data_IF_596325942340
#
_entry.id   IF_596325942340
#
_cell.length_a   1.000
_cell.length_b   1.000
_cell.length_c   1.000
_cell.angle_alpha   90.00
_cell.angle_beta   90.00
_cell.angle_gamma   90.00
#
_symmetry.space_group_name_H-M   'P 1'
#
loop_
_entity.id
_entity.type
_entity.pdbx_description
1 polymer ?
#
# COMPACT_ATOMS: atom_id res chain seq x y z
N UNK A 1 5.56 74.07 33.63
CA UNK A 1 4.83 73.27 32.87
C UNK A 1 5.02 72.14 32.27
N UNK A 2 4.51 70.92 32.54
CA UNK A 2 5.38 69.70 32.56
C UNK A 2 4.61 69.37 31.17
N UNK A 3 5.02 68.38 30.28
CA UNK A 3 5.13 67.46 29.18
C UNK A 3 5.79 66.40 29.50
N UNK A 4 5.47 65.61 30.14
CA UNK A 4 5.83 63.92 29.96
C UNK A 4 5.46 63.12 29.07
N UNK A 5 6.50 62.56 28.13
CA UNK A 5 6.36 62.07 26.86
C UNK A 5 6.46 60.48 27.19
N UNK A 6 5.13 59.75 27.60
CA UNK A 6 5.57 58.00 27.81
C UNK A 6 5.25 57.24 26.21
N UNK A 7 6.49 56.85 25.79
CA UNK A 7 6.22 55.92 24.80
C UNK A 7 5.70 54.70 25.24
N UNK A 8 4.61 54.20 25.18
CA UNK A 8 4.43 52.78 25.55
C UNK A 8 5.16 51.93 24.43
N UNK A 9 6.26 50.63 25.17
CA UNK A 9 6.91 49.69 24.62
C UNK A 9 5.39 48.53 24.55
N UNK A 10 4.83 48.42 23.19
CA UNK A 10 3.64 47.42 23.11
C UNK A 10 4.88 45.89 22.94
N UNK A 11 4.69 45.30 23.76
CA UNK A 11 5.37 44.51 23.47
C UNK A 11 4.51 43.51 22.95
N UNK A 12 4.66 42.83 21.35
CA UNK A 12 4.10 41.83 20.91
C UNK A 12 4.32 40.78 21.43
N UNK A 13 3.46 39.66 22.29
CA UNK A 13 3.56 38.56 22.65
C UNK A 13 3.43 38.08 21.42
N UNK A 14 4.48 36.81 20.60
CA UNK A 14 4.27 36.38 19.87
C UNK A 14 4.22 35.08 20.57
N UNK A 15 2.76 34.34 20.14
CA UNK A 15 2.07 32.97 20.27
C UNK A 15 2.89 31.87 19.55
N UNK A 16 3.52 31.60 19.96
CA UNK A 16 4.14 30.61 19.50
C UNK A 16 3.05 29.15 19.32
N UNK A 17 2.03 29.13 18.58
CA UNK A 17 1.13 28.00 18.37
C UNK A 17 2.25 27.00 18.07
N UNK A 18 2.56 25.89 18.64
CA UNK A 18 2.84 24.63 18.46
C UNK A 18 2.35 23.97 18.00
N UNK A 19 2.29 23.89 16.12
CA UNK A 19 1.71 22.63 15.47
C UNK A 19 2.23 21.35 15.96
N UNK A 20 1.47 20.86 16.76
CA UNK A 20 2.04 19.05 16.85
C UNK A 20 2.09 18.65 15.52
N UNK A 21 3.09 18.48 15.22
CA UNK A 21 3.28 17.70 14.06
C UNK A 21 2.84 16.62 13.90
N UNK A 22 1.69 16.27 13.26
CA UNK A 22 0.81 15.10 12.81
C UNK A 22 2.48 14.36 12.56
N UNK A 23 2.49 13.34 13.54
CA UNK A 23 3.57 12.17 12.99
C UNK A 23 2.47 11.34 12.40
N UNK A 24 2.29 11.30 11.25
CA UNK A 24 2.21 10.50 9.87
C UNK A 24 3.20 9.33 9.44
N UNK A 25 2.92 8.94 10.69
CA UNK A 25 3.51 7.67 10.45
C UNK A 25 2.48 6.37 9.42
N UNK A 26 3.81 6.19 8.48
CA UNK A 26 2.45 5.75 7.00
C UNK A 26 2.31 4.70 7.55
N UNK A 27 1.28 3.86 8.83
CA UNK A 27 0.32 2.61 9.16
C UNK A 27 -0.14 2.47 7.40
N UNK A 28 -0.42 0.97 7.99
CA UNK A 28 -1.25 0.50 7.09
C UNK A 28 -2.52 0.10 8.08
N UNK A 29 -4.08 0.08 7.55
CA UNK A 29 -5.21 -0.49 8.41
C UNK A 29 -4.91 -2.01 8.79
N UNK A 30 -5.90 -2.59 9.12
CA UNK A 30 -5.93 -4.01 9.24
C UNK A 30 -6.43 -4.34 7.97
N UNK A 31 -5.74 -5.64 7.73
CA UNK A 31 -5.85 -6.44 6.00
C UNK A 31 -7.06 -6.59 5.27
N UNK A 32 -8.49 -6.80 6.70
CA UNK A 32 -9.46 -6.86 6.58
C UNK A 32 -10.46 -5.53 6.03
N UNK A 33 -10.16 -4.61 6.83
CA UNK A 33 -10.61 -3.13 6.62
C UNK A 33 -10.53 -3.02 5.35
N UNK A 34 -12.09 -1.78 5.52
CA UNK A 34 -12.09 -1.74 3.63
C UNK A 34 -10.91 -0.07 3.51
N UNK A 35 -10.33 -0.09 4.30
CA UNK A 35 -9.18 1.47 4.45
C UNK A 35 -8.42 1.06 3.87
N UNK A 36 -8.03 -0.55 3.81
CA UNK A 36 -6.59 -0.78 3.51
C UNK A 36 -5.88 -0.84 1.82
N UNK A 37 -7.03 -0.76 1.12
CA UNK A 37 -7.07 -0.26 0.01
C UNK A 37 -6.51 1.12 -0.30
N UNK A 38 -7.94 1.70 0.01
CA UNK A 38 -8.03 3.14 0.33
C UNK A 38 -6.58 3.65 0.80
N UNK A 39 -6.08 3.60 1.83
CA UNK A 39 -4.96 3.93 1.82
C UNK A 39 -3.64 3.48 1.41
N UNK A 40 -3.48 2.39 0.45
CA UNK A 40 -2.64 1.82 -0.24
C UNK A 40 -2.73 3.00 -1.78
N UNK A 41 -4.09 3.06 -1.77
CA UNK A 41 -4.26 4.45 -2.90
C UNK A 41 -3.78 5.49 -3.05
N UNK A 42 -3.88 6.32 -1.20
CA UNK A 42 -3.32 7.08 -0.87
C UNK A 42 -1.29 7.44 -1.27
N UNK A 43 -0.79 6.87 -0.75
CA UNK A 43 0.51 6.50 -0.17
C UNK A 43 0.78 6.15 -1.76
N UNK A 44 0.14 5.49 -2.76
CA UNK A 44 1.05 4.64 -3.65
C UNK A 44 1.17 6.24 -4.95
N UNK A 45 0.12 6.68 -5.07
CA UNK A 45 -0.38 8.07 -5.67
C UNK A 45 0.20 9.18 -4.79
N UNK A 46 0.59 9.17 -4.00
CA UNK A 46 -0.11 10.86 -3.16
C UNK A 46 -0.38 11.90 -3.51
N UNK A 47 -2.05 10.60 -3.20
CA UNK A 47 -3.26 11.83 -3.19
C UNK A 47 -3.63 11.80 -1.95
N UNK A 48 -4.09 12.82 -1.67
CA UNK A 48 -5.65 13.27 -0.39
C UNK A 48 -6.92 12.40 -1.20
N UNK A 49 -7.15 12.17 -2.53
CA UNK A 49 -8.35 11.65 -2.39
C UNK A 49 -8.75 9.95 -1.86
N UNK A 50 -10.25 10.11 -1.39
CA UNK A 50 -10.49 8.71 -0.49
C UNK A 50 -11.28 8.25 -1.69
N UNK A 51 -10.89 6.80 -1.67
CA UNK A 51 -11.78 6.16 -2.83
C UNK A 51 -12.84 5.38 -2.12
N UNK A 52 -14.01 5.11 -3.39
CA UNK A 52 -15.02 3.84 -2.83
C UNK A 52 -14.51 2.50 -3.07
N UNK A 53 -14.37 2.19 -1.70
CA UNK A 53 -13.53 0.23 -1.71
C UNK A 53 -14.24 -0.85 -1.33
N UNK A 54 -14.59 -1.90 -2.46
CA UNK A 54 -15.15 -3.06 -2.15
C UNK A 54 -14.12 -4.13 -2.10
N UNK A 55 -14.28 -4.51 -0.68
CA UNK A 55 -13.92 -5.89 -0.33
C UNK A 55 -14.35 -7.12 -0.49
N UNK A 56 -13.83 -7.88 -1.71
CA UNK A 56 -14.53 -9.07 -2.01
C UNK A 56 -13.96 -10.56 -1.51
N UNK A 57 -14.84 -11.04 -1.04
CA UNK A 57 -14.56 -12.15 -0.70
C UNK A 57 -15.22 -13.63 -1.37
N UNK A 58 -14.88 -13.25 -3.00
CA UNK A 58 -14.65 -14.28 -3.89
C UNK A 58 -14.04 -13.97 -4.94
N UNK A 59 -12.96 -15.00 -5.07
CA UNK A 59 -11.78 -14.72 -5.78
C UNK A 59 -12.08 -13.70 -7.65
N UNK A 60 -13.42 -15.17 -7.77
CA UNK A 60 -13.85 -14.96 -9.19
C UNK A 60 -14.10 -13.60 -9.56
N UNK A 61 -15.18 -13.27 -8.63
CA UNK A 61 -15.79 -11.90 -8.95
C UNK A 61 -14.35 -10.75 -8.34
N UNK A 62 -13.43 -10.80 -7.51
CA UNK A 62 -12.12 -9.78 -8.13
C UNK A 62 -11.55 -9.84 -9.51
N UNK A 63 -11.19 -11.19 -9.43
CA UNK A 63 -10.55 -11.09 -11.43
C UNK A 63 -11.29 -10.32 -11.87
N UNK A 64 -12.20 -10.07 -12.25
CA UNK A 64 -13.34 -10.04 -13.08
C UNK A 64 -13.66 -8.09 -13.32
N UNK A 65 -13.52 -7.84 -11.65
CA UNK A 65 -13.55 -6.19 -11.43
C UNK A 65 -12.51 -5.20 -12.14
N UNK A 66 -12.52 -4.25 -12.06
CA UNK A 66 -12.05 -3.19 -12.67
C UNK A 66 -11.42 -1.49 -12.40
N UNK A 67 -10.84 -1.12 -11.46
CA UNK A 67 -11.01 -0.03 -10.77
C UNK A 67 -11.41 1.15 -11.72
N UNK A 68 -12.42 2.01 -11.01
CA UNK A 68 -13.01 3.23 -11.70
C UNK A 68 -12.34 4.32 -11.16
N UNK A 69 -12.41 5.94 -11.98
CA UNK A 69 -11.64 7.07 -11.89
C UNK A 69 -12.28 7.71 -11.44
N UNK A 70 -13.88 7.79 -12.16
CA UNK A 70 -14.72 8.44 -11.53
C UNK A 70 -16.51 7.78 -11.55
N UNK A 71 -16.93 7.97 -10.25
CA UNK A 71 -16.34 8.24 -9.28
C UNK A 71 -14.88 7.40 -9.22
N UNK A 72 -14.09 7.70 -8.18
CA UNK A 72 -12.92 6.93 -7.78
C UNK A 72 -13.22 5.35 -6.95
N UNK A 73 -12.47 4.27 -7.44
CA UNK A 73 -12.95 3.37 -7.23
C UNK A 73 -12.42 2.06 -6.68
N UNK A 74 -11.84 1.57 -6.06
CA UNK A 74 -11.08 1.12 -5.49
C UNK A 74 -11.35 -0.48 -5.30
N UNK A 75 -10.49 -2.13 -5.51
CA UNK A 75 -10.81 -2.97 -4.57
C UNK A 75 -9.93 -3.88 -4.39
N UNK A 76 -10.34 -4.60 -3.40
CA UNK A 76 -9.61 -5.57 -2.10
C UNK A 76 -10.06 -6.67 -2.44
N UNK A 77 -9.12 -7.86 -2.38
CA UNK A 77 -9.61 -8.83 -1.72
C UNK A 77 -7.61 -9.20 -1.01
N UNK A 78 -8.33 -10.87 0.01
CA UNK A 78 -7.63 -10.94 1.32
C UNK A 78 -7.13 -12.15 0.66
N UNK A 79 -5.90 -13.12 1.05
CA UNK A 79 -5.44 -13.91 0.38
C UNK A 79 -5.36 -14.30 2.26
N UNK A 80 -5.39 -15.69 2.52
CA UNK A 80 -5.57 -16.51 3.80
C UNK A 80 -5.08 -17.86 3.68
N UNK A 81 -3.84 -17.79 4.58
CA UNK A 81 -3.25 -18.96 5.46
C UNK A 81 -4.23 -18.90 6.46
N UNK A 82 -4.86 -20.21 6.69
CA UNK A 82 -6.03 -21.07 7.39
C UNK A 82 -6.14 -19.41 7.53
N UNK A 83 -6.56 -19.60 8.68
CA UNK A 83 -6.91 -17.99 9.44
C UNK A 83 -6.18 -16.78 9.82
N UNK A 84 -4.65 -16.86 9.22
CA UNK A 84 -3.71 -15.56 8.95
C UNK A 84 -3.94 -14.84 7.87
N UNK A 85 -4.36 -13.49 7.61
CA UNK A 85 -4.48 -12.89 6.28
C UNK A 85 -2.68 -12.83 6.14
N UNK A 86 -2.71 -13.36 4.78
CA UNK A 86 -0.65 -13.15 4.28
C UNK A 86 -0.48 -12.29 3.06
N UNK A 87 -1.71 -11.95 2.72
CA UNK A 87 -1.94 -10.40 1.70
C UNK A 87 -2.91 -10.19 1.00
N UNK A 88 -2.60 -9.15 1.02
CA UNK A 88 -3.87 -7.97 0.70
C UNK A 88 -3.76 -7.53 -0.80
N UNK A 89 -4.18 -8.34 -2.17
CA UNK A 89 -4.81 -7.71 -3.48
C UNK A 89 -5.54 -6.42 -3.64
N UNK A 90 -5.17 -5.21 -4.17
CA UNK A 90 -5.69 -4.41 -4.37
C UNK A 90 -5.76 -3.83 -6.06
N UNK A 91 -6.88 -3.66 -6.45
CA UNK A 91 -6.70 -2.55 -7.81
C UNK A 91 -6.96 -1.70 -7.49
N UNK A 92 -5.95 -0.36 -8.06
CA UNK A 92 -6.21 1.06 -7.71
C UNK A 92 -6.02 1.44 -9.36
N UNK A 93 -6.29 2.73 -9.08
CA UNK A 93 -5.91 4.01 -10.28
C UNK A 93 -4.34 4.94 -9.85
N UNK A 94 -3.45 4.35 -11.16
CA UNK A 94 -2.49 5.27 -11.30
C UNK A 94 -2.53 7.02 -10.85
N UNK A 95 -1.43 6.94 -10.55
CA UNK A 95 -1.11 8.68 -9.99
C UNK A 95 -1.82 9.76 -11.47
N UNK A 96 -1.00 9.25 -12.16
CA UNK A 96 -1.15 9.71 -13.76
C UNK A 96 -2.63 10.51 -13.92
N UNK A 97 -3.24 8.83 -14.06
CA UNK A 97 -4.91 8.83 -14.42
C UNK A 97 -5.50 10.12 -13.57
N UNK A 98 -5.15 9.98 -12.30
CA UNK A 98 -5.60 10.89 -11.14
C UNK A 98 -5.72 12.25 -11.34
N UNK A 99 -4.50 12.69 -11.49
CA UNK A 99 -4.28 14.05 -11.99
C UNK A 99 -4.82 15.01 -13.41
N UNK A 100 -5.09 13.11 -14.60
CA UNK A 100 -5.99 13.71 -15.42
C UNK A 100 -7.58 13.88 -15.36
N UNK A 101 -8.40 13.20 -14.15
CA UNK A 101 -9.65 13.57 -13.68
C UNK A 101 -9.70 14.40 -12.66
N UNK A 102 -8.75 14.54 -11.52
CA UNK A 102 -9.15 15.47 -10.94
C UNK A 102 -7.56 17.03 -10.69
N UNK A 103 -7.20 16.65 -11.31
CA UNK A 103 -6.60 18.20 -11.78
C UNK A 103 -5.15 17.62 -11.25
N UNK A 104 -4.06 18.55 -12.02
CA UNK A 104 -2.90 18.42 -11.60
C UNK A 104 -2.39 18.09 -10.12
N UNK A 105 -2.93 19.07 -9.23
CA UNK A 105 -2.14 18.95 -7.96
C UNK A 105 -2.89 17.78 -7.44
N UNK A 106 -3.92 16.93 -7.50
CA UNK A 106 -4.66 16.30 -7.16
C UNK A 106 -3.81 14.49 -6.56
N UNK A 107 -3.00 14.49 -7.68
CA UNK A 107 -2.21 13.26 -6.90
C UNK A 107 -0.50 13.80 -7.52
N UNK A 108 0.45 12.89 -6.38
CA UNK A 108 1.98 13.22 -6.74
C UNK A 108 2.86 12.10 -7.90
N UNK A 109 3.61 11.77 -7.72
CA UNK A 109 4.65 10.48 -8.58
C UNK A 109 3.63 9.53 -8.03
N UNK A 110 3.89 8.52 -9.15
CA UNK A 110 3.50 7.27 -8.80
C UNK A 110 4.71 6.60 -8.33
N UNK A 111 4.49 5.65 -7.01
CA UNK A 111 5.04 4.93 -5.95
C UNK A 111 4.75 3.27 -6.92
N UNK A 112 6.26 2.46 -6.68
CA UNK A 112 6.12 1.47 -6.94
C UNK A 112 5.45 0.42 -5.60
N UNK A 113 4.48 -0.34 -5.98
CA UNK A 113 3.47 -1.38 -5.09
C UNK A 113 4.83 -1.90 -3.77
N UNK A 114 5.98 -1.86 -4.48
CA UNK A 114 7.31 -2.04 -2.90
C UNK A 114 7.37 -1.34 -2.10
N UNK A 115 7.16 0.04 -2.34
CA UNK A 115 7.05 1.16 -1.10
C UNK A 115 6.16 0.71 -0.70
N UNK A 116 4.98 0.43 -0.68
CA UNK A 116 4.13 0.01 0.55
C UNK A 116 4.45 -1.22 1.49
N UNK A 117 4.49 -2.16 0.69
CA UNK A 117 5.95 -3.53 1.29
C UNK A 117 6.43 -2.82 2.27
N UNK A 118 7.06 -2.01 2.21
CA UNK A 118 8.29 -1.69 2.66
C UNK A 118 7.68 -0.40 4.00
N UNK A 119 6.27 -0.25 3.95
CA UNK A 119 5.40 0.36 4.59
C UNK A 119 5.03 -0.88 5.67
N UNK A 120 4.74 -1.99 5.21
CA UNK A 120 4.35 -2.70 6.09
C UNK A 120 5.23 -3.57 6.48
N UNK A 121 6.75 -4.10 6.41
CA UNK A 121 7.76 -4.40 7.12
C UNK A 121 8.08 -3.37 7.79
N UNK A 122 8.42 -2.11 7.83
CA UNK A 122 8.68 -1.15 8.89
C UNK A 122 7.70 -1.30 10.14
N UNK A 123 6.38 -1.20 9.76
CA UNK A 123 4.86 -1.48 11.01
C UNK A 123 5.20 -2.55 11.86
N UNK A 124 5.87 -3.86 10.95
CA UNK A 124 5.88 -5.15 11.52
C UNK A 124 7.39 -4.98 12.25
N UNK A 125 8.19 -4.35 12.37
CA UNK A 125 9.59 -3.97 12.71
C UNK A 125 9.03 -3.27 14.25
N UNK A 126 8.33 -2.40 13.88
CA UNK A 126 7.61 -1.40 15.47
C UNK A 126 6.73 -2.18 15.97
N UNK A 127 5.61 -3.12 15.52
CA UNK A 127 5.14 -3.77 16.59
C UNK A 127 5.88 -4.80 17.22
N UNK A 128 6.59 -5.07 16.73
CA UNK A 128 8.10 -6.54 17.30
C UNK A 128 8.43 -5.83 18.58
N UNK A 129 8.79 -4.72 18.28
CA UNK A 129 9.75 -3.97 19.10
C UNK A 129 9.07 -3.27 20.44
N UNK A 130 7.52 -2.88 19.94
CA UNK A 130 6.47 -2.77 21.14
C UNK A 130 6.14 -3.99 22.07
N UNK A 131 6.56 -5.10 21.38
CA UNK A 131 5.88 -6.66 22.32
C UNK A 131 7.16 -6.94 22.87
N UNK A 132 8.23 -6.42 23.01
CA UNK A 132 9.47 -6.83 23.25
C UNK A 132 10.19 -8.11 22.46
N UNK A 133 9.68 -8.11 21.25
CA UNK A 133 10.52 -9.43 20.57
C UNK A 133 11.75 -8.72 19.62
N UNK A 134 12.95 -8.09 20.22
CA UNK A 134 13.63 -7.92 19.36
C UNK A 134 14.27 -8.89 18.72
N UNK A 135 14.63 -9.82 18.77
CA UNK A 135 15.22 -11.05 17.66
C UNK A 135 14.09 -11.02 16.53
N UNK A 136 12.99 -10.81 16.44
CA UNK A 136 11.93 -11.06 15.71
C UNK A 136 12.37 -9.70 14.52
N UNK A 137 11.88 -8.65 15.43
CA UNK A 137 12.83 -6.77 14.61
C UNK A 137 13.45 -7.31 14.05
N UNK A 138 14.49 -7.58 14.57
CA UNK A 138 16.00 -7.71 14.16
C UNK A 138 15.98 -9.20 12.44
N UNK A 139 14.86 -10.14 12.51
CA UNK A 139 14.97 -10.85 11.10
C UNK A 139 14.06 -10.52 10.42
N UNK A 140 12.98 -9.25 10.73
CA UNK A 140 12.70 -8.57 9.55
C UNK A 140 13.34 -7.51 9.11
N UNK A 141 14.71 -6.93 9.67
CA UNK A 141 14.97 -5.82 9.29
C UNK A 141 15.86 -6.52 7.99
N UNK A 142 16.35 -7.76 8.32
CA UNK A 142 17.49 -8.52 7.47
C UNK A 142 16.67 -8.77 6.33
N UNK A 143 15.21 -9.43 6.03
CA UNK A 143 13.99 -9.32 4.91
C UNK A 143 14.55 -8.22 3.87
N UNK A 144 14.47 -8.78 2.45
CA UNK A 144 14.63 -7.79 1.28
C UNK A 144 13.31 -7.66 0.84
N UNK A 145 12.74 -6.72 0.62
CA UNK A 145 11.32 -6.76 0.14
C UNK A 145 12.05 -6.13 -1.60
N UNK A 146 11.56 -7.26 -2.49
CA UNK A 146 11.79 -7.18 -4.00
C UNK A 146 11.27 -5.61 -4.92
N UNK A 147 11.74 -5.33 -5.68
CA UNK A 147 11.04 -4.09 -6.62
C UNK A 147 10.96 -4.81 -7.76
N UNK A 148 9.87 -5.87 -8.13
CA UNK A 148 9.56 -6.61 -8.98
C UNK A 148 9.04 -5.29 -10.21
N UNK A 149 9.62 -5.87 -11.75
CA UNK A 149 9.13 -4.83 -12.74
C UNK A 149 7.24 -5.21 -12.62
N UNK A 150 6.51 -4.20 -12.98
CA UNK A 150 5.33 -4.22 -13.26
C UNK A 150 4.90 -5.16 -14.66
N UNK A 151 3.90 -5.89 -14.27
CA UNK A 151 2.72 -6.52 -15.21
C UNK A 151 2.58 -5.15 -15.75
N UNK A 152 2.39 -5.86 -17.46
CA UNK A 152 1.44 -5.21 -18.22
C UNK A 152 0.24 -5.54 -18.33
N UNK A 153 -0.25 -7.08 -18.23
CA UNK A 153 -1.23 -7.20 -18.93
C UNK A 153 -1.62 -8.19 -17.17
N UNK A 154 -3.62 -8.17 -17.48
CA UNK A 154 -4.20 -8.76 -15.86
C UNK A 154 -3.60 -10.17 -15.87
N UNK A 155 -3.64 -10.69 -16.94
CA UNK A 155 -3.17 -12.01 -17.12
C UNK A 155 -2.01 -12.45 -16.37
N UNK A 156 -1.17 -11.38 -16.83
CA UNK A 156 0.61 -11.35 -16.02
C UNK A 156 0.36 -11.21 -14.52
N UNK A 157 -0.65 -10.39 -14.26
CA UNK A 157 -0.78 -10.36 -12.56
C UNK A 157 -1.68 -10.90 -11.86
N UNK A 158 -2.50 -11.42 -12.30
CA UNK A 158 -3.65 -12.83 -11.93
C UNK A 158 -2.30 -14.21 -11.85
N UNK A 159 -1.53 -14.38 -12.84
CA UNK A 159 -0.28 -15.75 -12.89
C UNK A 159 0.03 -15.72 -11.27
N UNK A 160 0.18 -17.43 -10.82
CA UNK A 160 0.51 -17.76 -9.77
C UNK A 160 2.05 -17.07 -9.48
N UNK A 161 2.53 -16.73 -8.13
CA UNK A 161 4.00 -16.51 -8.11
C UNK A 161 3.70 -16.72 -6.32
N UNK A 162 5.96 -16.82 -6.32
CA UNK A 162 6.34 -16.93 -4.62
C UNK A 162 5.81 -16.15 -3.74
N UNK A 163 5.37 -15.35 -2.67
CA UNK A 163 4.81 -14.26 -1.97
C UNK A 163 6.88 -13.91 -1.67
N UNK A 164 7.16 -15.02 -1.08
CA UNK A 164 8.47 -14.94 -0.44
C UNK A 164 9.34 -16.24 -0.64
N UNK A 165 10.89 -15.67 -0.82
CA UNK A 165 11.80 -16.43 -1.41
C UNK A 165 12.91 -16.84 -0.23
N UNK A 166 13.66 -17.74 -0.04
CA UNK A 166 14.87 -17.48 0.25
C UNK A 166 16.07 -17.59 -1.02
N UNK A 167 17.17 -16.72 -0.86
CA UNK A 167 17.82 -16.87 -1.88
C UNK A 167 19.11 -17.73 -1.60
N UNK A 168 20.41 -17.70 -2.71
CA UNK A 168 21.18 -18.95 -2.05
C UNK A 168 22.19 -18.17 -0.98
N UNK A 169 22.08 -17.36 -0.69
CA UNK A 169 22.64 -16.83 0.83
C UNK A 169 22.16 -16.71 1.90
N UNK A 170 20.91 -17.69 2.12
CA UNK A 170 20.22 -17.70 2.92
C UNK A 170 19.55 -16.29 3.23
N UNK A 171 19.12 -15.18 2.70
CA UNK A 171 18.57 -14.06 2.97
C UNK A 171 17.00 -14.39 2.44
N UNK A 172 16.11 -14.05 3.14
CA UNK A 172 14.72 -14.15 3.27
C UNK A 172 14.40 -13.00 2.08
N UNK A 173 13.38 -13.13 1.31
CA UNK A 173 13.27 -11.84 -0.32
C UNK A 173 11.43 -12.20 0.00
N UNK A 174 11.16 -10.77 0.11
CA UNK A 174 9.50 -10.72 -0.17
C UNK A 174 9.08 -10.13 -1.61
N UNK A 175 8.74 -10.90 -2.15
CA UNK A 175 7.87 -10.27 -3.85
C UNK A 175 6.69 -9.92 -3.65
N UNK A 176 7.49 -8.36 -4.76
CA UNK A 176 5.97 -6.92 -4.44
C UNK A 176 5.13 -6.94 -5.97
N UNK A 177 4.83 -8.55 -6.24
CA UNK A 177 4.40 -8.59 -7.63
C UNK A 177 2.83 -7.35 -8.16
N UNK A 178 2.85 -6.64 -8.81
CA UNK A 178 2.13 -5.49 -9.17
C UNK A 178 1.85 -5.57 -10.68
N UNK A 179 1.14 -4.50 -11.13
CA UNK A 179 0.86 -4.21 -12.48
C UNK A 179 0.75 -2.92 -12.58
N UNK A 180 0.95 -1.79 -13.24
CA UNK A 180 0.79 -0.68 -14.07
C UNK A 180 0.53 -0.96 -15.47
N UNK A 181 -0.62 -0.31 -15.76
CA UNK A 181 -1.14 0.80 -17.33
C UNK A 181 -0.28 2.17 -16.88
N UNK A 182 0.77 2.40 -17.19
CA UNK A 182 0.56 3.79 -17.26
C UNK A 182 0.02 4.78 -18.65
N UNK A 183 -0.70 5.67 -17.51
CA UNK A 183 -1.39 6.71 -18.15
C UNK A 183 -0.66 7.35 -19.71
N UNK A 184 0.07 7.89 -19.07
CA UNK A 184 0.96 8.78 -20.07
C UNK A 184 1.38 8.68 -20.83
N UNK A 185 1.79 6.33 -21.24
CA UNK A 185 1.99 6.23 -22.26
C UNK A 185 1.32 6.32 -23.57
N UNK A 186 1.68 6.45 -24.65
CA UNK A 186 0.76 6.18 -26.16
C UNK A 186 0.43 5.07 -26.25
N UNK A 187 0.70 3.88 -25.91
CA UNK A 187 -0.55 2.83 -25.40
C UNK A 187 -1.48 2.90 -25.41
N UNK A 188 -1.74 3.96 -24.01
CA UNK A 188 -3.20 4.50 -23.73
C UNK A 188 -4.46 4.50 -24.37
N UNK A 189 -4.09 5.48 -25.38
CA UNK A 189 -4.71 5.98 -26.54
C UNK A 189 -5.21 4.84 -27.29
N UNK A 190 -5.03 3.49 -27.19
CA UNK A 190 -5.73 2.45 -27.94
C UNK A 190 -6.21 1.54 -26.83
N UNK A 191 -5.99 1.90 -25.72
CA UNK A 191 -6.78 0.73 -24.40
C UNK A 191 -8.26 1.14 -24.45
N UNK A 192 -9.00 0.23 -24.07
CA UNK A 192 -10.77 0.32 -23.87
C UNK A 192 -10.33 1.11 -22.14
N UNK A 193 -11.24 2.47 -22.03
CA UNK A 193 -11.11 3.29 -20.76
C UNK A 193 -11.24 2.78 -19.29
N UNK A 194 -11.61 1.27 -19.53
CA UNK A 194 -11.76 0.79 -18.13
C UNK A 194 -10.31 -0.36 -18.05
N UNK A 195 -9.27 -0.07 -18.75
CA UNK A 195 -8.08 -0.34 -18.41
C UNK A 195 -7.34 0.72 -18.41
N UNK A 196 -7.30 1.73 -18.71
CA UNK A 196 -6.26 2.88 -18.43
C UNK A 196 -6.18 3.65 -17.07
N UNK A 197 -4.68 3.70 -16.99
CA UNK A 197 -4.21 3.85 -15.44
C UNK A 197 -4.30 2.98 -14.71
N UNK A 198 -4.40 1.52 -14.69
CA UNK A 198 -4.63 1.02 -13.57
C UNK A 198 -3.42 0.59 -13.03
N UNK A 199 -3.19 0.39 -11.59
CA UNK A 199 -2.31 -0.02 -11.08
C UNK A 199 -2.79 -1.24 -9.77
N UNK A 200 -2.28 -2.03 -9.82
CA UNK A 200 -2.79 -3.25 -8.92
C UNK A 200 -1.62 -3.74 -8.21
N UNK A 201 -1.62 -3.85 -7.03
CA UNK A 201 -0.50 -4.16 -6.38
C UNK A 201 -1.34 -5.66 -5.40
N UNK A 202 -0.50 -6.50 -5.10
CA UNK A 202 0.13 -7.91 -3.96
C UNK A 202 0.81 -7.18 -2.93
N UNK A 203 0.27 -6.64 -1.94
CA UNK A 203 0.91 -6.20 -0.44
C UNK A 203 0.81 -7.14 0.15
N UNK A 204 1.72 -7.91 0.59
CA UNK A 204 2.25 -8.42 2.06
C UNK A 204 1.97 -7.65 3.36
N UNK A 205 1.08 -8.52 3.94
CA UNK A 205 0.64 -7.93 5.14
C UNK A 205 1.52 -7.91 6.31
N UNK A 206 1.15 -7.19 7.36
CA UNK A 206 2.35 -6.87 8.60
C UNK A 206 2.13 -8.71 8.96
N UNK A 207 1.15 -9.21 9.53
CA UNK A 207 0.92 -10.69 10.08
C UNK A 207 1.73 -11.60 9.59
N UNK A 208 1.98 -11.66 8.02
CA UNK A 208 2.59 -12.44 7.29
C UNK A 208 3.89 -12.13 7.59
N UNK A 209 4.61 -11.03 7.27
CA UNK A 209 6.18 -10.60 7.79
C UNK A 209 6.45 -10.90 9.36
N UNK A 210 5.75 -10.50 10.28
CA UNK A 210 5.86 -11.20 11.61
C UNK A 210 5.52 -12.90 11.52
N UNK A 211 4.73 -13.51 10.97
CA UNK A 211 4.84 -14.75 11.06
C UNK A 211 6.49 -15.46 10.42
N UNK A 212 7.20 -15.29 9.14
CA UNK A 212 7.89 -15.46 8.61
C UNK A 212 9.50 -15.27 9.67
N UNK A 213 9.19 -14.05 10.19
CA UNK A 213 9.56 -13.60 11.28
C UNK A 213 10.43 -14.39 12.65
N UNK A 214 8.77 -14.98 12.85
CA UNK A 214 8.92 -15.74 13.65
C UNK A 214 9.18 -17.29 13.36
N UNK A 215 9.45 -18.10 12.22
CA UNK A 215 9.09 -19.12 11.86
C UNK A 215 7.88 -19.40 11.68
N UNK A 216 6.52 -19.38 11.95
CA UNK A 216 5.33 -20.02 12.15
C UNK A 216 4.89 -19.89 10.28
N UNK A 217 5.22 -18.99 10.04
CA UNK A 217 4.51 -19.06 8.03
C UNK A 217 6.23 -19.57 7.39
N UNK A 218 6.25 -20.45 6.24
CA UNK A 218 7.61 -20.86 5.80
C UNK A 218 7.38 -19.90 4.43
N UNK A 219 8.51 -19.85 3.83
CA UNK A 219 8.85 -18.93 2.71
C UNK A 219 8.41 -19.98 1.43
N UNK A 220 8.13 -19.71 0.54
CA UNK A 220 7.80 -20.25 -0.62
C UNK A 220 6.65 -20.42 -0.78
N UNK A 221 5.45 -19.80 0.16
CA UNK A 221 3.58 -19.39 0.23
C UNK A 221 3.92 -18.89 -1.57
N UNK A 222 3.05 -19.59 -1.90
CA UNK A 222 2.44 -19.50 -3.93
C UNK A 222 0.95 -18.98 -3.63
N UNK A 223 1.05 -17.67 -4.26
CA UNK A 223 -0.13 -16.87 -4.40
C UNK A 223 -0.83 -17.19 -5.60
N UNK A 224 -1.91 -17.56 -5.28
CA UNK A 224 -2.96 -18.14 -7.07
C UNK A 224 -4.11 -17.17 -6.57
N UNK A 225 -4.03 -17.04 -8.07
CA UNK A 225 -5.54 -16.13 -8.17
C UNK A 225 -6.77 -16.77 -8.63
N UNK A 226 -6.68 -18.55 -8.73
CA UNK A 226 -7.59 -18.95 -9.33
C UNK A 226 -9.25 -19.04 -8.09
N UNK A 227 -10.24 -19.33 -9.10
CA UNK A 227 -11.82 -19.45 -8.23
C UNK A 227 -11.95 -19.98 -7.10
N UNK A 228 -11.02 -20.55 -6.63
CA UNK A 228 -11.10 -21.17 -5.35
C UNK A 228 -9.92 -21.19 -4.49
N UNK A 229 -9.14 -20.02 -4.83
CA UNK A 229 -8.12 -19.30 -4.14
C UNK A 229 -8.52 -19.10 -2.38
N UNK A 230 -8.17 -19.37 -1.29
CA UNK A 230 -8.50 -19.08 -0.09
C UNK A 230 -8.46 -17.57 0.10
N UNK A 231 -9.60 -16.74 0.28
CA UNK A 231 -10.22 -15.59 0.47
C UNK A 231 -11.17 -14.97 1.46
N UNK A 232 -10.98 -16.36 2.34
CA UNK A 232 -11.59 -15.98 3.42
C UNK A 232 -11.04 -17.08 4.37
N UNK A 233 -11.55 -16.48 5.65
CA UNK A 233 -10.59 -17.17 6.99
C UNK A 233 -11.33 -18.65 6.95
N UNK A 234 -10.46 -19.89 6.98
CA UNK A 234 -11.04 -21.57 7.24
C UNK A 234 -10.45 -21.68 8.99
#
# INVERSE_FOLDING_TARGET
MQLRQYSSLLLLMAAMASTAGYSAQPLLPSPESSEFCQRAQQLLAGTLLLSDNRVFTNMAEYRHSKPMIDPLKTYQVVAYQATTPILVSCKLKGAAHIRAAYGESAAGKQQPCSSVTRIAREQAITELQAEGNVTGADAVRAMVVENNEPAITGYSYLADYELSYVDTNDVLHINSNWKLNDYDSWLTWVLPEALEGQNYCNIPTVEYIKGLAAGSITSGTIITTDDDAQVTPQ
#
